data_IF_183678170228
#
_entry.id   IF_183678170228
#
_cell.length_a   1.000
_cell.length_b   1.000
_cell.length_c   1.000
_cell.angle_alpha   90.00
_cell.angle_beta   90.00
_cell.angle_gamma   90.00
#
_symmetry.space_group_name_H-M   'P 1'
#
loop_
_entity.id
_entity.type
_entity.pdbx_description
1 polymer ?
#
# COMPACT_ATOMS: atom_id res chain seq x y z
N UNK A 1 17.10 11.93 5.46
CA UNK A 1 15.97 11.50 6.09
C UNK A 1 14.64 12.45 5.34
N UNK A 2 13.85 11.89 5.21
CA UNK A 2 12.16 12.59 5.30
C UNK A 2 10.94 12.26 6.47
N UNK A 3 10.32 13.58 6.46
CA UNK A 3 8.65 13.30 7.35
C UNK A 3 8.41 13.01 5.25
N UNK A 4 7.08 12.13 5.57
CA UNK A 4 6.26 12.05 4.48
C UNK A 4 4.60 12.15 5.24
N UNK A 5 3.50 12.62 4.75
CA UNK A 5 2.39 12.86 4.56
C UNK A 5 1.41 11.95 3.33
N UNK A 6 1.14 11.21 3.42
CA UNK A 6 0.36 10.84 2.26
C UNK A 6 -1.09 10.54 2.38
N UNK A 7 -1.73 11.13 1.68
CA UNK A 7 -3.24 11.20 1.16
C UNK A 7 -4.18 10.94 0.21
N UNK A 8 -5.31 10.34 -0.46
CA UNK A 8 -6.38 10.00 -1.07
C UNK A 8 -6.23 10.96 -1.75
N UNK A 9 -6.85 10.77 -3.05
CA UNK A 9 -7.52 11.78 -4.05
C UNK A 9 -8.68 12.83 -3.39
N UNK A 10 -8.93 12.37 -2.63
CA UNK A 10 -10.09 13.38 -1.86
C UNK A 10 -9.49 13.71 -0.55
N UNK A 11 -8.58 13.50 -0.14
CA UNK A 11 -7.08 14.89 0.40
C UNK A 11 -7.66 14.52 1.57
N UNK A 12 -8.10 12.80 2.05
CA UNK A 12 -8.09 11.48 3.29
C UNK A 12 -6.93 11.30 3.25
N UNK A 13 -6.14 11.27 4.66
CA UNK A 13 -5.01 11.13 5.64
C UNK A 13 -4.75 9.50 5.48
N UNK A 14 -4.33 8.92 5.02
CA UNK A 14 -3.57 7.28 4.32
C UNK A 14 -2.64 6.90 5.39
N UNK A 15 -1.99 7.50 5.53
CA UNK A 15 -0.49 7.43 6.05
C UNK A 15 0.18 8.17 6.51
N UNK A 16 1.52 8.36 7.19
CA UNK A 16 2.21 9.57 7.92
C UNK A 16 3.36 9.02 8.79
N UNK A 17 4.42 9.39 8.14
CA UNK A 17 5.98 9.34 9.01
C UNK A 17 5.68 9.61 10.72
N UNK A 18 5.11 10.36 10.66
CA UNK A 18 5.09 11.18 11.79
C UNK A 18 4.28 10.21 12.94
N UNK A 19 3.04 9.60 12.59
CA UNK A 19 2.56 8.61 13.48
C UNK A 19 3.26 7.49 14.10
N UNK A 20 4.52 7.04 13.07
CA UNK A 20 5.39 5.96 13.34
C UNK A 20 6.31 6.73 14.27
N UNK A 21 6.41 8.09 14.07
CA UNK A 21 7.61 8.65 15.51
C UNK A 21 8.85 9.26 14.87
N UNK A 22 9.30 8.10 13.87
CA UNK A 22 10.23 8.46 12.99
C UNK A 22 10.29 9.14 11.61
N UNK A 23 11.54 9.51 11.31
CA UNK A 23 11.42 10.28 9.78
C UNK A 23 11.75 8.56 9.11
N UNK A 24 11.57 8.98 7.60
CA UNK A 24 12.14 7.48 6.73
C UNK A 24 13.95 8.17 6.31
N UNK A 25 14.85 7.46 6.57
CA UNK A 25 15.51 7.12 5.32
C UNK A 25 15.42 6.50 4.56
N UNK A 26 16.12 7.33 2.93
CA UNK A 26 16.33 6.60 1.75
C UNK A 26 17.19 7.41 1.28
N UNK A 27 17.96 6.13 0.46
CA UNK A 27 19.04 6.85 -0.36
C UNK A 27 18.83 7.70 -1.63
N UNK A 28 19.33 8.59 -2.27
CA UNK A 28 18.79 9.76 -3.36
C UNK A 28 19.79 9.07 -4.48
N UNK A 29 18.39 8.47 -5.40
CA UNK A 29 19.21 8.10 -6.89
C UNK A 29 19.19 6.20 -6.39
N UNK A 30 18.70 5.89 -5.75
CA UNK A 30 18.93 4.25 -5.65
C UNK A 30 17.07 3.71 -6.46
N UNK A 31 16.80 4.79 -6.84
CA UNK A 31 15.44 4.34 -7.41
C UNK A 31 15.15 4.21 -8.41
N UNK A 32 16.52 4.41 -9.68
CA UNK A 32 16.85 4.11 -10.47
C UNK A 32 17.21 2.26 -10.45
N UNK A 33 17.71 1.73 -9.02
CA UNK A 33 18.50 0.85 -9.29
C UNK A 33 17.21 -0.48 -9.02
N UNK A 34 16.14 0.45 -8.35
CA UNK A 34 14.98 -0.74 -7.71
C UNK A 34 13.61 -1.30 -8.51
N UNK A 35 14.00 0.35 -9.82
CA UNK A 35 12.97 0.20 -10.69
C UNK A 35 11.32 0.22 -10.80
N UNK A 36 11.50 0.94 -9.23
CA UNK A 36 10.17 1.09 -8.93
C UNK A 36 9.55 3.09 -9.15
N UNK A 37 8.36 2.99 -9.62
CA UNK A 37 8.46 4.42 -10.14
C UNK A 37 8.13 5.30 -8.88
N UNK A 38 7.45 5.01 -8.20
CA UNK A 38 7.50 5.68 -6.37
C UNK A 38 8.77 6.16 -5.91
N UNK A 39 9.81 5.68 -5.76
CA UNK A 39 10.96 5.47 -5.41
C UNK A 39 11.50 6.96 -6.52
N UNK A 40 11.55 6.70 -7.94
CA UNK A 40 12.03 7.53 -9.17
C UNK A 40 11.20 8.98 -8.65
N UNK A 41 10.26 8.82 -8.38
CA UNK A 41 9.20 10.42 -8.44
C UNK A 41 10.05 10.90 -7.03
N UNK A 42 10.09 9.81 -5.65
CA UNK A 42 10.76 10.28 -4.43
C UNK A 42 11.95 11.11 -4.84
N UNK A 43 13.07 10.43 -5.47
CA UNK A 43 14.16 11.18 -5.95
C UNK A 43 14.35 12.20 -6.53
N UNK A 44 13.45 12.27 -7.62
CA UNK A 44 13.30 13.30 -8.13
C UNK A 44 12.66 14.64 -7.57
N UNK A 45 11.89 14.55 -6.64
CA UNK A 45 11.02 15.76 -5.82
C UNK A 45 12.07 15.89 -4.71
N UNK A 46 13.10 15.14 -4.04
CA UNK A 46 14.08 15.85 -3.21
C UNK A 46 15.10 16.35 -3.52
N UNK A 47 15.55 15.96 -4.82
CA UNK A 47 16.72 16.26 -5.67
C UNK A 47 16.43 18.03 -5.82
N UNK A 48 17.11 19.24 -5.04
CA UNK A 48 16.99 20.33 -4.90
C UNK A 48 16.16 20.78 -3.93
N UNK A 49 16.12 20.28 -2.82
CA UNK A 49 15.10 21.13 -1.79
C UNK A 49 16.34 21.34 -0.49
N UNK A 50 16.02 22.12 0.28
CA UNK A 50 16.84 22.19 1.10
C UNK A 50 16.28 21.87 2.22
N UNK A 51 17.31 21.93 3.19
CA UNK A 51 16.64 21.45 4.80
C UNK A 51 15.82 21.95 5.31
N UNK A 52 14.72 21.68 5.66
CA UNK A 52 13.41 21.73 5.89
C UNK A 52 12.63 22.06 5.31
N UNK A 53 12.70 22.05 3.90
CA UNK A 53 11.51 22.93 2.73
C UNK A 53 10.86 21.02 2.69
N UNK A 54 9.56 21.81 2.09
CA UNK A 54 8.75 20.72 1.95
C UNK A 54 8.22 20.51 0.24
N UNK A 55 8.04 19.74 -0.54
CA UNK A 55 7.27 19.41 -1.47
C UNK A 55 6.39 18.40 -1.56
N UNK A 56 5.41 18.52 -2.52
CA UNK A 56 4.39 17.38 -3.08
C UNK A 56 4.16 16.95 -4.26
N UNK A 57 4.06 15.51 -4.35
CA UNK A 57 4.09 15.24 -5.68
C UNK A 57 3.46 13.82 -5.76
N UNK A 58 2.79 13.98 -6.51
CA UNK A 58 1.81 12.67 -7.00
C UNK A 58 2.46 10.89 -7.52
N UNK A 59 1.88 10.40 -6.60
CA UNK A 59 2.19 8.88 -6.81
C UNK A 59 1.21 8.22 -6.86
N UNK A 60 1.23 6.83 -8.22
CA UNK A 60 0.38 5.88 -8.23
C UNK A 60 1.01 4.85 -7.62
N UNK A 61 -0.31 3.92 -6.74
CA UNK A 61 0.55 2.57 -6.29
C UNK A 61 0.59 1.90 -7.54
N UNK A 62 0.96 0.82 -7.55
CA UNK A 62 1.53 -0.13 -8.55
C UNK A 62 -0.26 -0.40 -9.36
N UNK A 63 0.23 -0.88 -10.64
CA UNK A 63 -0.76 -1.33 -11.12
C UNK A 63 -1.92 -2.43 -10.90
N UNK A 64 -3.00 -1.95 -10.64
CA UNK A 64 -4.06 -3.00 -10.49
C UNK A 64 -4.10 -3.82 -11.37
N UNK A 65 -4.00 -5.06 -11.07
CA UNK A 65 -4.21 -6.31 -11.98
C UNK A 65 -5.21 -7.20 -11.79
N UNK A 66 -5.94 -7.10 -13.06
CA UNK A 66 -7.21 -8.63 -13.16
C UNK A 66 -6.93 -9.55 -12.59
N UNK A 67 -5.58 -10.02 -12.63
CA UNK A 67 -4.68 -11.46 -12.53
C UNK A 67 -5.09 -11.67 -11.19
N UNK A 68 -4.85 -10.60 -10.26
CA UNK A 68 -5.10 -10.63 -8.88
C UNK A 68 -6.50 -10.63 -8.24
N UNK A 69 -7.45 -10.65 -8.85
CA UNK A 69 -8.87 -11.08 -8.68
C UNK A 69 -8.94 -12.64 -8.87
N UNK A 70 -9.70 -12.99 -7.76
CA UNK A 70 -9.69 -14.70 -7.47
C UNK A 70 -11.33 -15.63 -7.42
N UNK A 71 -11.84 -15.60 -8.48
CA UNK A 71 -12.85 -16.56 -7.95
C UNK A 71 -13.03 -17.76 -7.63
N UNK A 72 -12.65 -18.34 -5.85
CA UNK A 72 -12.18 -19.41 -5.70
C UNK A 72 -13.65 -20.21 -4.94
N UNK A 73 -13.75 -21.62 -5.35
CA UNK A 73 -14.85 -22.15 -4.77
C UNK A 73 -14.59 -22.37 -2.78
N UNK A 74 -16.04 -22.54 -2.21
CA UNK A 74 -15.96 -22.74 -1.23
C UNK A 74 -15.43 -23.45 -0.27
N UNK A 75 -15.00 -25.07 -1.06
CA UNK A 75 -14.58 -26.11 -1.01
C UNK A 75 -12.71 -25.59 -0.79
N UNK A 76 -12.38 -25.13 -1.48
CA UNK A 76 -10.94 -24.70 -1.37
C UNK A 76 -10.10 -24.42 -0.30
N UNK A 77 -8.98 -25.63 0.25
CA UNK A 77 -8.46 -24.97 1.67
C UNK A 77 -8.68 -23.97 1.85
N UNK A 78 -7.89 -22.89 1.49
CA UNK A 78 -8.28 -21.60 1.57
C UNK A 78 -9.05 -20.89 2.43
N UNK A 79 -10.43 -21.00 1.60
CA UNK A 79 -11.87 -20.73 1.82
C UNK A 79 -12.20 -21.26 3.44
N UNK A 80 -12.17 -22.74 3.64
CA UNK A 80 -12.61 -23.35 4.51
C UNK A 80 -11.03 -23.04 5.98
N UNK A 81 -10.04 -22.18 5.68
CA UNK A 81 -9.14 -22.17 6.77
C UNK A 81 -9.42 -20.41 7.08
N UNK A 82 -10.20 -19.33 5.86
CA UNK A 82 -10.65 -18.23 6.35
C UNK A 82 -11.90 -18.66 7.13
N UNK A 83 -12.95 -18.96 6.59
CA UNK A 83 -14.07 -19.23 7.39
C UNK A 83 -14.21 -19.84 8.74
N UNK A 84 -13.00 -20.80 8.77
CA UNK A 84 -12.49 -21.43 10.16
C UNK A 84 -11.80 -19.91 11.24
N UNK A 85 -10.93 -19.26 10.20
CA UNK A 85 -10.87 -17.79 11.46
C UNK A 85 -11.60 -17.32 11.57
N UNK A 86 -12.24 -16.66 10.89
CA UNK A 86 -13.50 -15.78 10.63
C UNK A 86 -15.02 -16.00 11.17
N UNK A 87 -14.90 -17.30 11.73
CA UNK A 87 -15.87 -18.10 12.38
C UNK A 87 -16.59 -17.25 13.25
N UNK A 88 -15.95 -16.72 14.25
CA UNK A 88 -16.68 -15.72 15.25
C UNK A 88 -17.03 -14.65 14.98
N UNK A 89 -16.24 -14.07 13.78
CA UNK A 89 -17.51 -12.47 13.56
C UNK A 89 -18.48 -13.03 12.29
N UNK A 90 -18.84 -14.09 12.29
CA UNK A 90 -20.50 -14.74 11.17
C UNK A 90 -19.36 -14.77 10.16
N UNK A 91 -19.02 -15.69 9.76
CA UNK A 91 -17.87 -16.32 8.57
C UNK A 91 -17.44 -15.03 7.31
N UNK A 92 -17.19 -15.32 6.34
CA UNK A 92 -16.92 -14.41 5.31
C UNK A 92 -17.57 -13.69 5.08
N UNK A 93 -17.34 -12.08 4.67
CA UNK A 93 -18.23 -11.15 4.25
C UNK A 93 -17.89 -10.04 3.17
N UNK A 94 -18.34 -10.07 2.19
CA UNK A 94 -18.27 -8.76 1.65
C UNK A 94 -17.72 -7.47 2.31
N UNK A 95 -16.58 -6.41 1.43
CA UNK A 95 -16.37 -5.34 2.58
C UNK A 95 -14.79 -6.17 3.45
N UNK A 96 -14.99 -7.44 3.67
CA UNK A 96 -13.59 -7.82 5.32
C UNK A 96 -12.47 -7.86 4.05
N UNK A 97 -11.26 -6.75 5.23
CA UNK A 97 -10.28 -7.44 4.83
C UNK A 97 -9.46 -9.03 5.07
N UNK A 98 -9.11 -9.89 4.72
CA UNK A 98 -8.90 -11.00 5.12
C UNK A 98 -7.00 -11.44 4.74
N UNK A 99 -6.70 -11.90 5.95
CA UNK A 99 -5.48 -12.34 5.36
C UNK A 99 -5.20 -13.79 5.23
N UNK A 100 -4.51 -13.70 3.77
CA UNK A 100 -4.07 -15.46 3.22
C UNK A 100 -2.89 -15.85 4.22
N UNK A 101 -3.13 -17.10 3.34
CA UNK A 101 -2.08 -18.08 3.84
C UNK A 101 -0.80 -17.89 3.72
N UNK A 102 -0.31 -17.35 2.79
CA UNK A 102 0.92 -16.39 2.55
C UNK A 102 1.35 -15.08 3.05
N UNK A 103 0.53 -15.13 4.01
CA UNK A 103 0.59 -13.39 5.05
C UNK A 103 0.23 -12.09 3.88
N UNK A 104 -0.11 -12.18 2.95
CA UNK A 104 -1.14 -11.23 2.21
C UNK A 104 -2.01 -10.76 2.70
N UNK A 105 -2.62 -9.49 2.43
CA UNK A 105 -3.98 -9.49 2.58
C UNK A 105 -5.19 -9.07 1.29
N UNK A 106 -6.15 -9.62 1.69
CA UNK A 106 -7.29 -9.61 0.34
C UNK A 106 -8.14 -8.98 0.48
N UNK A 107 -9.25 -8.38 0.17
CA UNK A 107 -10.45 -7.90 0.21
C UNK A 107 -11.44 -9.08 -0.42
N UNK A 108 -12.46 -9.22 0.36
CA UNK A 108 -14.17 -9.60 0.23
C UNK A 108 -14.77 -8.90 -0.85
N UNK A 109 -14.51 -9.07 -2.00
CA UNK A 109 -15.84 -8.10 -2.91
C UNK A 109 -16.91 -8.92 -3.05
N UNK A 110 -16.99 -10.59 -2.62
CA UNK A 110 -18.40 -11.36 -2.48
C UNK A 110 -18.59 -12.50 -1.96
N UNK A 111 -19.13 -12.75 -0.86
CA UNK A 111 -19.41 -13.73 -0.35
C UNK A 111 -20.56 -14.93 -0.85
N UNK A 112 -20.90 -16.17 -2.09
CA UNK A 112 -21.83 -16.26 -2.40
C UNK A 112 -21.90 -17.83 -2.29
N UNK A 113 -23.08 -18.30 -2.14
CA UNK A 113 -22.77 -19.95 -1.67
C UNK A 113 -22.17 -20.87 -2.01
N UNK A 114 -21.62 -20.81 -3.68
CA UNK A 114 -20.42 -21.35 -3.84
C UNK A 114 -19.06 -21.36 -3.86
N UNK A 115 -18.88 -19.96 -4.31
CA UNK A 115 -17.51 -19.65 -4.60
C UNK A 115 -17.69 -17.74 -3.60
N UNK A 116 -16.49 -17.53 -3.32
CA UNK A 116 -15.84 -16.31 -2.54
C UNK A 116 -15.23 -15.42 -3.99
N UNK A 117 -15.36 -14.31 -3.95
CA UNK A 117 -14.56 -13.29 -4.33
C UNK A 117 -13.54 -12.72 -4.15
N UNK A 118 -12.20 -12.58 -4.57
CA UNK A 118 -11.23 -11.93 -3.58
C UNK A 118 -10.42 -10.73 -4.39
N UNK A 119 -10.01 -10.00 -3.69
CA UNK A 119 -8.98 -8.81 -4.85
C UNK A 119 -7.96 -8.85 -3.71
N UNK A 120 -7.10 -9.67 -4.04
CA UNK A 120 -5.72 -9.63 -3.25
C UNK A 120 -4.53 -8.28 -4.43
N UNK A 121 -5.12 -7.42 -4.60
CA UNK A 121 -4.26 -6.44 -5.31
C UNK A 121 -3.74 -5.95 -4.11
N UNK A 122 -2.81 -5.13 -3.90
CA UNK A 122 -2.17 -3.86 -3.10
C UNK A 122 -3.53 -2.94 -2.79
N UNK A 123 -3.72 -2.60 -1.70
CA UNK A 123 -4.89 -1.64 -1.18
C UNK A 123 -4.39 -0.14 -1.86
N UNK A 124 -3.54 -0.05 -2.42
CA UNK A 124 -3.57 1.39 -3.40
C UNK A 124 -2.93 1.61 -4.53
N UNK A 125 -3.10 -0.28 -5.10
CA UNK A 125 -3.07 -0.17 -6.55
C UNK A 125 -3.95 0.56 -7.22
N UNK A 126 -3.52 0.95 -8.02
CA UNK A 126 -4.69 1.83 -9.53
C UNK A 126 -5.15 3.17 -8.80
N UNK A 127 -4.33 3.47 -7.32
CA UNK A 127 -5.13 4.81 -6.72
C UNK A 127 -4.37 5.62 -6.94
N UNK A 128 -4.26 6.96 -7.06
CA UNK A 128 -3.52 8.20 -6.90
C UNK A 128 -3.16 8.12 -5.79
N UNK A 129 -2.41 9.21 -5.32
CA UNK A 129 -1.94 9.27 -4.08
C UNK A 129 -1.12 11.04 -4.37
N UNK A 130 -1.44 11.76 -3.38
CA UNK A 130 -0.24 12.66 -2.99
C UNK A 130 0.40 12.83 -2.11
N UNK A 131 1.91 12.78 -1.98
CA UNK A 131 2.41 12.69 -0.93
C UNK A 131 3.04 13.78 -0.70
N UNK A 132 3.03 15.02 0.73
CA UNK A 132 3.57 15.90 1.17
C UNK A 132 4.95 15.24 1.88
N UNK A 133 6.13 15.62 1.37
CA UNK A 133 7.55 15.38 1.49
C UNK A 133 8.13 16.42 2.25
N UNK A 134 8.65 16.09 3.35
CA UNK A 134 9.93 17.51 3.89
C UNK A 134 11.12 16.52 4.50
N UNK A 135 12.10 17.89 3.66
CA UNK A 135 13.27 17.33 4.02
C UNK A 135 13.90 17.59 5.68
N UNK A 136 14.32 16.44 6.27
CA UNK A 136 14.69 17.13 7.76
C UNK A 136 16.04 16.60 8.23
N UNK A 137 16.73 16.02 7.18
CA UNK A 137 18.18 15.25 7.35
C UNK A 137 18.93 14.66 5.94
N UNK A 138 20.12 15.59 5.83
CA UNK A 138 20.99 14.71 5.14
C UNK A 138 22.47 14.67 5.36
N UNK A 139 22.35 12.77 5.23
CA UNK A 139 23.56 12.61 5.45
C UNK A 139 24.26 12.03 4.07
N UNK A 140 26.00 12.16 4.06
CA UNK A 140 26.46 11.20 2.76
C UNK A 140 26.50 10.05 2.81
N UNK A 141 26.08 9.81 1.97
CA UNK A 141 25.74 8.20 1.21
C UNK A 141 27.21 7.72 1.75
N UNK A 142 27.50 5.86 2.47
CA UNK A 142 28.67 5.48 2.84
C UNK A 142 29.45 4.95 1.48
#
# INVERSE_FOLDING_TARGET
>A
MVHYVCRDEDGNLIDTSREQGEPVTFEVGAGEAVGNPLFQAFDAAVRGLSLGETTTLEAQGGEWRRDLLFEVPREHPEIQRLEGRYRSQGGLREGMLVELANGDTALVLAAGEHSVRLDANNMMAGKARVFELELVALEPGQ
#
